data_IF_157524810077
#
_entry.id   IF_157524810077
#
_cell.length_a   1.000
_cell.length_b   1.000
_cell.length_c   1.000
_cell.angle_alpha   90.00
_cell.angle_beta   90.00
_cell.angle_gamma   90.00
#
_symmetry.space_group_name_H-M   'P 1'
#
loop_
_entity.id
_entity.type
_entity.pdbx_description
1 polymer ?
#
# COMPACT_ATOMS: atom_id res chain seq x y z
N UNK A 1 -10.14 11.05 -6.79
CA UNK A 1 -9.45 10.46 -5.58
C UNK A 1 -9.64 9.16 -5.58
N UNK A 2 -9.18 8.48 -6.62
CA UNK A 2 -8.84 7.10 -6.30
C UNK A 2 -8.07 6.90 -5.35
N UNK A 3 -7.35 5.65 -5.20
CA UNK A 3 -6.74 5.40 -4.22
C UNK A 3 -4.89 5.30 -4.42
N UNK A 4 -4.88 5.54 -5.66
CA UNK A 4 -3.47 6.04 -6.22
C UNK A 4 -3.44 7.36 -6.13
N UNK A 5 -4.30 8.14 -6.50
CA UNK A 5 -4.26 9.65 -6.39
C UNK A 5 -3.34 9.94 -4.76
N UNK A 6 -3.09 9.28 -3.86
CA UNK A 6 -2.85 9.23 -3.16
C UNK A 6 -1.17 9.06 -2.55
N UNK A 7 -0.71 8.21 -3.71
CA UNK A 7 0.44 7.92 -4.15
C UNK A 7 1.49 9.54 -4.29
N UNK A 8 2.31 10.07 -3.41
CA UNK A 8 3.17 11.10 -3.49
C UNK A 8 4.15 10.66 -3.74
N UNK A 9 4.87 11.87 -4.57
CA UNK A 9 6.07 11.12 -4.89
C UNK A 9 7.35 11.48 -4.04
N UNK A 10 6.12 12.84 -2.88
CA UNK A 10 7.09 13.19 -1.55
C UNK A 10 6.47 12.09 -0.30
N UNK A 11 7.61 11.53 0.30
CA UNK A 11 7.76 10.97 1.48
C UNK A 11 6.60 11.98 2.67
N UNK A 12 5.31 11.29 3.03
CA UNK A 12 4.59 11.46 4.25
C UNK A 12 4.91 11.61 5.05
N UNK A 13 4.89 12.58 6.38
CA UNK A 13 5.87 12.10 7.52
C UNK A 13 4.99 10.59 8.38
N UNK A 14 5.83 10.02 9.00
CA UNK A 14 5.40 8.94 9.95
C UNK A 14 4.44 9.89 11.14
N UNK A 15 3.37 9.20 11.18
CA UNK A 15 2.21 9.95 12.15
C UNK A 15 1.73 8.71 13.18
N UNK A 16 1.72 8.88 14.50
CA UNK A 16 0.61 8.20 15.55
C UNK A 16 -0.64 8.54 15.25
N UNK A 17 -1.57 7.17 15.73
CA UNK A 17 -3.12 7.60 15.59
C UNK A 17 -3.63 8.96 16.20
N UNK A 18 -2.84 10.07 17.09
CA UNK A 18 -3.22 11.27 16.84
C UNK A 18 -2.84 12.19 16.12
N UNK A 19 -2.29 11.72 15.11
CA UNK A 19 -1.34 13.05 14.21
C UNK A 19 -0.05 13.00 14.88
N UNK A 20 1.12 12.62 15.41
CA UNK A 20 1.98 12.95 16.03
C UNK A 20 3.18 12.61 15.45
N UNK A 21 4.14 13.03 14.97
CA UNK A 21 4.93 13.36 14.36
C UNK A 21 6.22 12.21 15.21
N UNK A 22 6.24 11.11 14.61
CA UNK A 22 7.18 9.94 14.98
C UNK A 22 8.57 9.23 14.08
N UNK A 23 8.82 10.41 13.04
CA UNK A 23 9.27 10.32 12.28
C UNK A 23 11.57 10.05 12.27
N UNK A 24 11.46 10.47 13.63
CA UNK A 24 12.95 10.71 14.40
C UNK A 24 12.68 8.88 14.64
N UNK A 25 11.78 8.20 15.22
CA UNK A 25 11.36 6.76 15.57
C UNK A 25 11.55 5.76 14.02
N UNK A 26 11.34 6.04 13.42
CA UNK A 26 11.06 5.56 12.05
C UNK A 26 12.30 5.46 10.91
N UNK A 27 12.98 5.95 11.56
CA UNK A 27 14.17 7.18 10.49
C UNK A 27 14.84 6.11 9.41
N UNK A 28 15.08 4.87 9.97
CA UNK A 28 15.63 3.55 9.56
C UNK A 28 14.57 2.77 9.01
N UNK A 29 13.36 2.86 9.15
CA UNK A 29 11.80 1.78 8.03
C UNK A 29 12.33 2.45 7.05
N UNK A 30 11.92 1.72 6.09
CA UNK A 30 11.46 2.05 4.64
C UNK A 30 10.24 1.53 4.37
N UNK A 31 9.79 2.06 2.84
CA UNK A 31 8.43 1.36 2.87
C UNK A 31 8.07 1.48 1.04
N UNK A 32 7.85 0.11 0.65
CA UNK A 32 7.18 -0.29 -0.70
C UNK A 32 5.84 -0.11 -0.88
N UNK A 33 5.17 0.29 -1.72
CA UNK A 33 4.02 0.31 -1.81
C UNK A 33 3.52 0.33 -3.49
N UNK A 34 3.10 -0.71 -3.88
CA UNK A 34 2.55 -0.95 -4.94
C UNK A 34 0.92 -1.14 -5.31
N UNK A 35 0.07 -0.45 -6.32
CA UNK A 35 -1.11 -0.14 -6.45
C UNK A 35 -1.76 -0.93 -7.54
N UNK A 36 -2.46 -1.68 -7.92
CA UNK A 36 -2.52 -2.33 -9.48
C UNK A 36 -4.13 -2.07 -9.38
N UNK A 37 -4.95 -3.14 -10.19
CA UNK A 37 -6.02 -3.72 -10.48
C UNK A 37 -6.18 -5.02 -10.76
N UNK A 38 -6.86 -5.81 -9.62
CA UNK A 38 -6.94 -6.86 -10.08
C UNK A 38 -8.31 -7.61 -10.25
N UNK A 39 -8.28 -8.94 -10.72
CA UNK A 39 -9.96 -9.63 -11.08
C UNK A 39 -10.28 -10.05 -9.90
N UNK A 40 -11.74 -10.06 -9.82
CA UNK A 40 -12.33 -11.01 -9.08
C UNK A 40 -13.02 -12.17 -9.60
N UNK A 41 -12.95 -13.50 -9.42
CA UNK A 41 -12.94 -14.77 -10.10
C UNK A 41 -14.26 -15.01 -9.10
N UNK A 42 -15.60 -15.08 -8.60
CA UNK A 42 -16.71 -15.09 -7.71
C UNK A 42 -16.28 -16.00 -6.36
N UNK A 43 -15.52 -15.49 -5.75
CA UNK A 43 -14.68 -15.46 -4.83
C UNK A 43 -13.42 -15.19 -4.01
N UNK A 44 -12.82 -15.19 -5.03
CA UNK A 44 -11.34 -15.27 -5.01
C UNK A 44 -10.84 -14.23 -5.85
N UNK A 45 -9.57 -13.25 -5.41
CA UNK A 45 -8.62 -12.08 -6.23
C UNK A 45 -7.38 -12.73 -6.44
N UNK A 46 -7.62 -12.16 -7.79
CA UNK A 46 -6.27 -12.85 -8.47
C UNK A 46 -4.66 -12.50 -7.51
N UNK A 47 -3.83 -13.55 -7.77
CA UNK A 47 -2.84 -12.87 -7.05
C UNK A 47 -2.25 -12.05 -8.37
N UNK A 48 -2.24 -12.01 -9.28
CA UNK A 48 -0.90 -11.72 -10.54
C UNK A 48 -2.09 -9.72 -10.20
N UNK A 49 -1.67 -8.74 -10.80
CA UNK A 49 -2.09 -7.38 -11.29
C UNK A 49 -2.93 -7.61 -12.69
N UNK A 50 -3.40 -7.28 -12.98
CA UNK A 50 -4.69 -7.51 -14.08
C UNK A 50 -3.86 -6.57 -15.31
N UNK A 51 -3.88 -6.77 -16.12
CA UNK A 51 -3.42 -5.66 -17.38
C UNK A 51 -4.12 -4.89 -17.64
N UNK A 52 -5.68 -5.35 -17.42
CA UNK A 52 -6.58 -3.58 -17.71
C UNK A 52 -7.63 -3.70 -16.33
N UNK A 53 -8.32 -2.13 -16.36
CA UNK A 53 -8.59 -1.87 -15.91
C UNK A 53 -10.13 -2.57 -14.93
N UNK A 54 -10.07 -2.46 -13.59
CA UNK A 54 -11.34 -3.73 -13.04
C UNK A 54 -11.98 -3.04 -12.06
N UNK A 55 -12.87 -3.38 -11.32
CA UNK A 55 -13.76 -2.87 -10.12
C UNK A 55 -12.78 -3.28 -8.74
N UNK A 56 -11.51 -3.35 -9.00
CA UNK A 56 -11.07 -4.30 -7.63
C UNK A 56 -9.29 -2.96 -7.58
N UNK A 57 -8.95 -2.89 -6.87
CA UNK A 57 -7.50 -2.74 -6.70
C UNK A 57 -6.87 -3.51 -5.47
N UNK A 58 -5.70 -3.84 -6.11
CA UNK A 58 -5.15 -3.59 -4.47
C UNK A 58 -3.55 -2.91 -4.08
N UNK A 59 -3.81 -2.66 -3.31
CA UNK A 59 -2.71 -1.69 -2.28
C UNK A 59 -1.44 -2.93 -1.59
N UNK A 60 -0.64 -3.53 -2.30
CA UNK A 60 0.27 -3.89 -0.95
C UNK A 60 1.47 -2.97 -0.79
N UNK A 61 1.83 -3.44 0.47
CA UNK A 61 3.00 -2.67 1.44
C UNK A 61 3.68 -3.51 2.08
N UNK A 62 4.79 -3.01 1.86
CA UNK A 62 6.02 -4.31 2.59
C UNK A 62 6.74 -2.79 3.11
N UNK A 63 6.83 -2.93 4.44
CA UNK A 63 7.74 -2.06 5.30
C UNK A 63 9.01 -2.79 6.06
N UNK A 64 10.39 -2.45 5.32
CA UNK A 64 11.80 -2.83 6.14
C UNK A 64 11.88 -2.14 7.43
N UNK A 65 12.22 -3.10 8.10
CA UNK A 65 13.18 -2.81 9.50
C UNK A 65 14.71 -2.28 9.13
N UNK A 66 16.09 -1.69 9.79
CA UNK A 66 16.19 -1.14 10.22
C UNK A 66 17.84 -2.29 9.62
N UNK A 67 17.33 -3.63 9.91
CA UNK A 67 18.10 -5.16 9.41
C UNK A 67 17.85 -5.51 8.21
N UNK A 68 16.61 -4.96 7.66
CA UNK A 68 16.40 -5.46 6.37
C UNK A 68 15.14 -6.55 6.68
N UNK A 69 14.48 -6.30 7.72
CA UNK A 69 13.25 -7.72 7.62
C UNK A 69 12.09 -7.14 7.04
N UNK A 70 11.33 -8.21 6.33
CA UNK A 70 10.13 -7.41 5.81
C UNK A 70 8.47 -7.99 6.15
N UNK A 71 8.04 -6.70 6.44
CA UNK A 71 6.30 -7.10 7.31
C UNK A 71 5.71 -6.71 5.88
N UNK A 72 4.83 -7.57 5.17
CA UNK A 72 4.22 -7.36 4.16
C UNK A 72 2.29 -6.95 4.57
N UNK A 73 1.84 -6.36 3.82
CA UNK A 73 0.36 -6.39 4.22
C UNK A 73 -0.53 -5.94 3.01
N UNK A 74 -1.75 -6.49 2.53
CA UNK A 74 -2.07 -6.02 1.49
C UNK A 74 -3.44 -5.70 1.92
N UNK A 75 -4.61 -4.28 1.06
CA UNK A 75 -5.90 -4.48 1.42
C UNK A 75 -6.14 -4.44 -0.11
N UNK A 76 -7.48 -4.75 -0.27
CA UNK A 76 -8.17 -4.50 -1.46
C UNK A 76 -9.23 -3.68 -1.44
N UNK A 77 -9.85 -2.54 -2.38
CA UNK A 77 -10.27 -2.07 -2.42
C UNK A 77 -10.93 -1.73 -3.60
N UNK A 78 -12.42 -1.68 -3.58
CA UNK A 78 -13.51 -1.19 -4.76
C UNK A 78 -13.42 0.05 -5.41
N UNK A 79 -13.39 -0.38 -6.54
CA UNK A 79 -13.06 0.97 -7.54
C UNK A 79 -14.59 1.65 -7.59
N UNK A 80 -15.11 2.79 -7.42
CA UNK A 80 -15.96 3.38 -7.43
C UNK A 80 -15.90 4.75 -6.75
#
# INVERSE_FOLDING_TARGET
NDVDDYITSSPIPVTDVLGTDISSEYQRFSVSIQVFYVSYNGGQFSATPATERTHYKRIALVIYDPQGNAYPFAAIKGNY
#
